data_IF_949795530393
#
_entry.id   IF_949795530393
#
_cell.length_a   1.000
_cell.length_b   1.000
_cell.length_c   1.000
_cell.angle_alpha   90.00
_cell.angle_beta   90.00
_cell.angle_gamma   90.00
#
_symmetry.space_group_name_H-M   'P 1'
#
loop_
_entity.id
_entity.type
_entity.pdbx_description
1 polymer ?
#
# COMPACT_ATOMS: atom_id res chain seq x y z
N UNK A 1 -11.17 2.74 0.58
CA UNK A 1 -11.47 1.86 -0.83
C UNK A 1 -11.34 2.63 -1.90
N UNK A 2 -10.17 2.24 -2.81
CA UNK A 2 -9.97 2.87 -3.91
C UNK A 2 -11.36 2.62 -4.91
N UNK A 3 -11.78 3.87 -5.52
CA UNK A 3 -12.63 3.91 -6.83
C UNK A 3 -11.28 3.92 -7.90
N UNK A 4 -10.85 2.93 -8.97
CA UNK A 4 -10.01 3.03 -9.57
C UNK A 4 -10.62 3.53 -10.80
N UNK A 5 -10.54 4.14 -11.34
CA UNK A 5 -11.28 4.58 -12.64
C UNK A 5 -10.54 3.92 -14.03
N UNK A 6 -11.05 3.49 -14.65
CA UNK A 6 -10.64 3.26 -15.88
C UNK A 6 -9.94 4.58 -16.84
N UNK A 7 -8.22 4.21 -17.32
CA UNK A 7 -7.67 5.29 -17.82
C UNK A 7 -7.74 5.02 -19.51
N UNK A 8 -7.52 5.17 -20.55
CA UNK A 8 -7.37 4.48 -21.70
C UNK A 8 -5.82 5.01 -21.83
N UNK A 9 -4.95 3.61 -22.23
CA UNK A 9 -3.65 3.48 -22.27
C UNK A 9 -2.83 4.75 -22.97
N UNK A 10 -3.52 5.66 -23.94
CA UNK A 10 -2.97 6.73 -24.19
C UNK A 10 -2.61 7.61 -23.43
N UNK A 11 -3.21 8.09 -21.73
CA UNK A 11 -3.73 8.90 -21.08
C UNK A 11 -2.51 8.44 -20.18
N UNK A 12 -2.13 7.00 -20.26
CA UNK A 12 -1.27 6.80 -18.89
C UNK A 12 0.06 7.83 -19.02
N UNK A 13 0.37 7.76 -17.52
CA UNK A 13 1.53 8.77 -17.69
C UNK A 13 2.94 7.68 -16.84
N UNK A 14 2.15 6.69 -16.41
CA UNK A 14 3.11 5.65 -15.89
C UNK A 14 2.45 4.65 -15.31
N UNK A 15 3.23 3.22 -15.19
CA UNK A 15 2.98 1.71 -14.84
C UNK A 15 3.62 1.73 -13.62
N UNK A 16 3.12 1.45 -12.10
CA UNK A 16 4.00 0.68 -11.26
C UNK A 16 3.62 -0.79 -11.44
N UNK A 17 5.07 -1.12 -11.05
CA UNK A 17 4.74 -2.93 -10.89
C UNK A 17 5.00 -2.89 -8.76
N UNK A 18 4.24 -3.58 -8.75
CA UNK A 18 3.94 -3.72 -7.16
C UNK A 18 4.12 -5.23 -7.08
N UNK A 19 5.13 -5.58 -5.96
CA UNK A 19 5.23 -6.90 -5.72
C UNK A 19 5.48 -6.53 -3.50
N UNK A 20 4.78 -7.77 -3.08
CA UNK A 20 5.18 -8.57 -2.10
C UNK A 20 6.34 -9.77 -1.47
N UNK A 21 6.65 -9.72 -0.66
CA UNK A 21 8.02 -10.64 -0.48
C UNK A 21 7.93 -10.89 1.65
N UNK A 22 7.37 -12.09 1.90
CA UNK A 22 8.03 -12.35 3.40
C UNK A 22 9.66 -12.42 3.69
N UNK A 23 9.72 -11.78 5.12
CA UNK A 23 11.02 -11.46 5.21
C UNK A 23 11.77 -12.87 5.49
N UNK A 24 10.64 -14.42 5.78
CA UNK A 24 11.43 -15.45 5.64
C UNK A 24 10.66 -16.47 4.83
N UNK A 25 10.56 -17.50 4.40
CA UNK A 25 10.00 -18.25 3.36
C UNK A 25 9.27 -19.16 4.79
N UNK A 26 9.35 -19.18 5.67
CA UNK A 26 8.93 -19.88 7.01
C UNK A 26 8.91 -18.78 8.24
N UNK A 27 7.29 -19.02 8.81
CA UNK A 27 7.17 -18.74 10.06
C UNK A 27 7.05 -20.20 11.18
N UNK A 28 7.64 -19.64 12.29
CA UNK A 28 7.67 -20.67 13.39
C UNK A 28 6.76 -20.37 14.05
N UNK A 29 5.76 -21.13 14.87
CA UNK A 29 4.58 -20.97 15.33
C UNK A 29 5.05 -21.41 17.03
N UNK A 30 6.17 -21.96 17.22
CA UNK A 30 6.73 -22.44 18.75
C UNK A 30 8.20 -21.45 19.20
N UNK A 31 8.12 -20.90 18.14
CA UNK A 31 9.65 -19.58 18.07
C UNK A 31 9.58 -19.01 19.96
N UNK A 32 10.94 -18.97 20.78
CA UNK A 32 10.85 -18.45 21.61
C UNK A 32 12.44 -17.76 21.54
N UNK A 33 12.63 -16.40 21.41
CA UNK A 33 11.85 -15.56 21.21
C UNK A 33 10.54 -15.82 19.76
N UNK A 34 9.53 -15.03 19.81
CA UNK A 34 8.67 -14.58 18.74
C UNK A 34 9.32 -14.22 17.62
N UNK A 35 9.46 -15.00 16.62
CA UNK A 35 10.56 -14.54 15.23
C UNK A 35 9.29 -12.86 14.61
N UNK A 36 10.30 -11.63 14.48
CA UNK A 36 9.98 -11.11 13.81
C UNK A 36 9.43 -11.23 12.06
N UNK A 37 8.31 -11.45 11.78
CA UNK A 37 7.86 -11.93 10.54
C UNK A 37 7.29 -11.10 10.40
N UNK A 38 7.78 -10.05 8.87
CA UNK A 38 7.50 -9.30 8.03
C UNK A 38 6.85 -9.03 6.57
N UNK A 39 6.21 -8.82 5.97
CA UNK A 39 6.07 -8.37 4.53
C UNK A 39 6.45 -7.31 4.36
N UNK A 40 7.35 -7.26 3.19
CA UNK A 40 8.17 -6.28 2.37
C UNK A 40 7.34 -5.87 1.41
N UNK A 41 6.97 -4.32 0.39
CA UNK A 41 5.86 -4.39 -0.23
C UNK A 41 6.85 -3.09 -1.14
N UNK A 42 7.62 -3.93 -2.76
CA UNK A 42 8.27 -3.23 -3.59
C UNK A 42 7.05 -2.68 -4.47
N UNK A 43 7.78 -1.12 -4.67
CA UNK A 43 7.05 -0.35 -5.47
C UNK A 43 8.15 -0.24 -7.01
N UNK A 44 8.57 -0.21 -8.40
CA UNK A 44 9.05 0.47 -9.18
C UNK A 44 8.22 1.09 -9.76
N UNK A 45 8.94 2.00 -10.93
CA UNK A 45 8.55 2.32 -11.91
C UNK A 45 8.95 0.78 -13.16
N UNK A 46 7.85 0.63 -13.92
CA UNK A 46 7.87 -0.33 -14.63
C UNK A 46 8.15 0.57 -16.33
N UNK A 47 6.86 1.18 -16.16
CA UNK A 47 7.23 1.97 -17.71
C UNK A 47 6.95 3.39 -17.03
N UNK A 48 7.32 4.66 -17.86
CA UNK A 48 7.14 6.09 -17.87
C UNK A 48 7.09 6.70 -18.74
N UNK A 49 6.47 8.14 -19.22
CA UNK A 49 6.42 9.08 -19.94
C UNK A 49 7.57 9.60 -19.59
N UNK A 50 8.15 9.77 -18.37
CA UNK A 50 9.30 10.76 -18.25
C UNK A 50 10.61 10.01 -17.72
N UNK A 51 11.06 9.17 -18.75
CA UNK A 51 12.31 8.64 -17.79
C UNK A 51 12.99 9.23 -17.46
N UNK A 52 13.51 8.75 -15.96
CA UNK A 52 14.76 9.30 -14.70
C UNK A 52 13.95 10.64 -14.06
N UNK A 53 12.74 10.61 -13.87
CA UNK A 53 12.16 11.22 -13.13
C UNK A 53 11.39 9.91 -12.41
N UNK A 54 11.54 10.90 -10.77
CA UNK A 54 10.62 9.66 -9.63
C UNK A 54 9.56 10.42 -9.76
N UNK A 55 8.74 9.44 -9.05
CA UNK A 55 7.28 9.45 -9.22
C UNK A 55 6.94 9.80 -7.55
N UNK A 56 5.84 10.55 -6.66
CA UNK A 56 5.64 10.73 -5.34
C UNK A 56 4.51 10.75 -5.13
N UNK A 57 3.74 9.81 -5.04
CA UNK A 57 2.16 9.41 -4.43
C UNK A 57 2.15 9.18 -3.12
N UNK A 58 1.08 9.68 -2.40
CA UNK A 58 0.09 10.06 -1.17
C UNK A 58 -0.43 8.58 -1.08
N UNK A 59 0.09 7.87 0.00
CA UNK A 59 -0.18 6.43 0.24
C UNK A 59 -1.19 5.68 1.50
N UNK A 60 -1.92 7.23 2.02
CA UNK A 60 -3.18 6.54 3.03
C UNK A 60 -4.17 6.30 2.20
N UNK A 61 -4.77 5.17 3.60
CA UNK A 61 -5.42 4.52 3.03
C UNK A 61 -5.50 3.28 2.06
N UNK A 62 -3.89 2.97 1.79
CA UNK A 62 -3.52 2.39 1.10
C UNK A 62 -2.32 0.84 1.44
N UNK A 63 -2.14 0.14 0.88
CA UNK A 63 -1.68 -0.88 0.89
C UNK A 63 -0.12 -0.22 1.74
N UNK A 64 0.51 0.79 0.96
CA UNK A 64 1.34 1.90 0.85
C UNK A 64 1.66 2.19 2.13
N UNK A 65 0.50 2.74 2.81
CA UNK A 65 0.43 3.22 4.07
C UNK A 65 1.66 2.34 5.44
N UNK A 66 2.83 3.21 5.55
CA UNK A 66 3.38 2.52 6.76
C UNK A 66 2.56 2.64 7.97
N UNK A 67 3.24 1.39 8.86
CA UNK A 67 1.99 1.39 10.22
C UNK A 67 2.76 2.80 11.37
N UNK A 68 1.56 3.20 11.56
CA UNK A 68 1.57 4.24 11.75
C UNK A 68 0.92 4.22 13.81
N UNK A 69 1.20 4.81 14.57
CA UNK A 69 0.56 4.39 16.05
C UNK A 69 -0.78 4.95 15.82
N UNK A 70 -1.67 5.49 14.93
CA UNK A 70 -2.62 5.37 14.69
C UNK A 70 -3.82 4.45 13.63
N UNK A 71 -2.94 3.47 13.64
CA UNK A 71 -3.47 2.40 13.07
C UNK A 71 -2.82 1.62 11.96
N UNK A 72 -2.89 0.23 12.20
CA UNK A 72 -2.23 -0.53 10.91
C UNK A 72 -3.10 -0.90 9.81
N UNK A 73 -2.89 -0.53 8.45
CA UNK A 73 -3.68 -0.44 7.63
C UNK A 73 -3.97 -2.03 7.43
N UNK A 74 -3.49 -2.70 7.83
CA UNK A 74 -3.86 -4.69 7.68
C UNK A 74 -4.68 -4.83 8.76
N UNK A 75 -5.14 -3.82 9.92
CA UNK A 75 -6.08 -4.13 10.48
C UNK A 75 -7.21 -3.66 10.05
N UNK A 76 -7.34 -2.72 8.99
CA UNK A 76 -9.21 -2.82 8.65
C UNK A 76 -9.79 -3.48 8.22
N UNK A 77 -11.15 -3.62 8.29
CA UNK A 77 -11.82 -4.62 7.55
C UNK A 77 -11.70 -4.53 5.98
N UNK A 78 -11.04 -6.09 5.13
CA UNK A 78 -11.41 -6.36 3.93
C UNK A 78 -9.69 -5.71 4.00
N UNK A 79 -8.64 -5.71 5.28
CA UNK A 79 -7.75 -4.80 4.29
C UNK A 79 -6.47 -5.38 3.42
N UNK A 80 -6.01 -4.50 2.81
CA UNK A 80 -5.00 -4.62 1.71
C UNK A 80 -4.27 -5.70 1.59
N UNK A 81 -4.13 -6.73 2.32
CA UNK A 81 -3.72 -8.22 1.96
C UNK A 81 -4.34 -9.06 2.78
N UNK A 82 -4.08 -9.82 2.04
CA UNK A 82 -5.54 -11.17 2.75
C UNK A 82 -4.19 -12.79 2.12
N UNK A 83 -4.01 -13.58 3.67
CA UNK A 83 -3.10 -15.19 3.33
C UNK A 83 -4.15 -15.92 2.82
N UNK A 84 -3.30 -16.35 1.82
CA UNK A 84 -4.62 -17.90 1.30
C UNK A 84 -3.52 -19.21 1.25
N UNK A 85 -3.96 -20.02 1.76
CA UNK A 85 -3.39 -21.30 1.42
C UNK A 85 -3.38 -21.62 0.12
N UNK A 86 -1.91 -21.96 -0.80
CA UNK A 86 -1.49 -22.10 -2.27
C UNK A 86 -2.01 -23.70 -2.57
N UNK A 87 -2.53 -24.42 -2.16
CA UNK A 87 -2.83 -25.90 -2.12
C UNK A 87 -4.21 -26.04 -2.57
N UNK A 88 -4.40 -26.93 -3.77
CA UNK A 88 -4.81 -27.61 -4.38
C UNK A 88 -6.78 -27.46 -5.05
N UNK A 89 -6.89 -26.12 -4.21
CA UNK A 89 -8.24 -25.53 -4.55
C UNK A 89 -8.64 -24.63 -4.83
N UNK A 90 -9.70 -24.53 -6.21
CA UNK A 90 -10.23 -22.85 -6.44
C UNK A 90 -10.31 -22.12 -5.72
N UNK A 91 -9.39 -20.94 -6.15
CA UNK A 91 -9.53 -19.21 -5.32
C UNK A 91 -10.44 -19.37 -4.26
N UNK A 92 -11.87 -19.61 -4.50
CA UNK A 92 -13.40 -19.54 -3.94
C UNK A 92 -13.16 -20.25 -2.61
N UNK A 93 -12.67 -21.52 -2.49
CA UNK A 93 -12.37 -22.38 -1.57
C UNK A 93 -11.74 -22.52 -0.63
N UNK A 94 -10.02 -21.63 -1.02
CA UNK A 94 -9.17 -21.92 -0.27
C UNK A 94 -9.17 -21.16 1.13
N UNK A 95 -8.80 -21.92 2.31
CA UNK A 95 -8.61 -21.36 3.41
C UNK A 95 -8.04 -19.92 3.23
N UNK A 96 -8.39 -19.29 4.04
CA UNK A 96 -7.95 -17.48 4.23
C UNK A 96 -7.85 -17.00 5.44
N UNK A 97 -6.47 -16.96 5.98
CA UNK A 97 -6.28 -15.81 7.13
C UNK A 97 -7.27 -14.53 7.66
N UNK A 98 -7.97 -13.88 8.15
CA UNK A 98 -8.75 -12.86 8.14
C UNK A 98 -7.38 -11.20 8.76
N UNK A 99 -6.53 -10.67 8.12
CA UNK A 99 -5.62 -10.24 8.43
C UNK A 99 -6.47 -9.00 9.34
N UNK A 100 -7.19 -8.57 8.92
CA UNK A 100 -8.11 -7.09 9.84
C UNK A 100 -9.67 -7.12 9.57
N UNK A 101 -9.95 -6.52 10.89
CA UNK A 101 -11.29 -6.07 10.65
C UNK A 101 -12.54 -5.01 10.88
N UNK A 102 -11.05 -3.90 11.41
CA UNK A 102 -11.74 -2.33 11.85
C UNK A 102 -12.02 -1.91 11.16
N UNK A 103 -13.18 -1.35 10.91
CA UNK A 103 -13.02 0.45 10.11
C UNK A 103 -12.91 1.32 10.66
N UNK A 104 -12.14 2.07 10.34
CA UNK A 104 -11.30 3.34 10.60
C UNK A 104 -12.81 4.47 10.37
N UNK A 105 -13.16 5.08 11.24
CA UNK A 105 -14.03 6.02 10.98
C UNK A 105 -13.56 7.35 11.50
N UNK A 106 -13.24 8.34 10.56
CA UNK A 106 -12.15 9.37 10.43
C UNK A 106 -13.81 10.35 10.72
N UNK A 107 -14.22 10.35 11.92
CA UNK A 107 -15.00 11.93 12.29
C UNK A 107 -14.11 12.56 13.34
N UNK A 108 -14.31 13.81 12.68
CA UNK A 108 -14.10 15.06 13.65
C UNK A 108 -12.38 15.19 13.47
N UNK A 109 -12.00 15.27 11.72
CA UNK A 109 -10.30 15.76 12.13
C UNK A 109 -10.46 17.40 12.29
N UNK A 110 -10.54 18.26 13.26
CA UNK A 110 -10.52 19.43 13.51
C UNK A 110 -9.09 19.63 13.71
N UNK A 111 -8.46 20.84 13.68
CA UNK A 111 -8.76 21.90 12.77
C UNK A 111 -8.67 21.00 10.78
N UNK A 112 -9.06 22.49 9.82
CA UNK A 112 -9.08 21.89 8.67
C UNK A 112 -7.71 21.67 8.48
N UNK A 113 -7.63 20.66 7.59
CA UNK A 113 -6.04 20.21 7.45
C UNK A 113 -5.41 21.14 6.63
N UNK A 114 -3.58 21.51 6.90
CA UNK A 114 -3.34 22.16 5.84
C UNK A 114 -3.49 22.06 4.59
N UNK A 115 -3.27 23.07 3.67
CA UNK A 115 -3.31 22.91 1.95
C UNK A 115 -2.00 21.99 1.64
N UNK A 116 -1.11 21.71 2.26
CA UNK A 116 0.32 21.47 2.40
C UNK A 116 -0.01 20.18 2.72
N UNK A 117 0.39 18.97 1.77
CA UNK A 117 0.20 17.59 2.58
C UNK A 117 1.53 17.38 3.16
N UNK A 118 2.26 18.06 3.04
CA UNK A 118 3.70 17.85 3.63
C UNK A 118 3.40 17.87 5.35
N UNK A 119 2.42 18.65 5.68
CA UNK A 119 2.30 19.70 7.08
C UNK A 119 1.12 18.71 7.61
N UNK A 120 0.07 18.05 6.78
CA UNK A 120 -0.60 16.73 7.38
C UNK A 120 -0.16 15.60 7.85
N UNK A 121 -0.09 15.49 9.41
CA UNK A 121 0.12 14.69 10.02
C UNK A 121 -0.20 12.72 9.36
N UNK A 122 -1.17 13.25 8.94
CA UNK A 122 -1.93 11.73 8.38
C UNK A 122 -1.20 11.57 6.83
N UNK A 123 -0.32 12.74 6.23
CA UNK A 123 -0.17 12.05 4.97
C UNK A 123 1.14 11.61 5.38
N UNK A 124 0.93 10.18 4.07
CA UNK A 124 2.00 9.11 3.90
C UNK A 124 2.38 9.38 2.74
N UNK A 125 3.52 10.47 2.23
CA UNK A 125 4.04 11.04 1.23
C UNK A 125 5.48 9.72 0.67
N UNK A 126 5.25 9.01 -0.37
CA UNK A 126 5.69 8.60 -0.73
C UNK A 126 6.57 8.07 -1.91
N UNK A 127 7.96 8.45 -2.54
CA UNK A 127 8.83 8.60 -3.38
C UNK A 127 8.85 7.08 -3.94
N UNK A 128 8.82 7.06 -5.15
CA UNK A 128 8.94 5.26 -6.03
C UNK A 128 10.43 6.38 -6.97
N UNK A 129 11.74 6.28 -6.55
CA UNK A 129 12.68 6.50 -7.34
C UNK A 129 12.80 6.04 -8.91
N UNK A 130 13.00 7.13 -9.85
CA UNK A 130 13.50 6.66 -11.21
C UNK A 130 14.04 5.52 -11.74
N UNK A 131 15.11 5.09 -11.07
CA UNK A 131 15.69 3.90 -11.39
C UNK A 131 15.41 3.66 -9.80
N UNK A 132 15.19 1.95 -10.12
CA UNK A 132 15.15 1.42 -8.63
C UNK A 132 13.52 0.98 -8.33
N UNK A 133 13.53 0.50 -7.44
CA UNK A 133 12.51 0.61 -5.83
C UNK A 133 12.80 1.09 -4.93
N UNK A 134 11.33 1.48 -4.13
CA UNK A 134 10.81 1.58 -2.68
C UNK A 134 10.27 0.52 -2.27
N UNK A 135 10.60 0.00 -0.88
CA UNK A 135 10.17 -0.86 -0.13
C UNK A 135 9.85 -0.28 0.88
N UNK A 136 8.44 -0.87 1.36
CA UNK A 136 7.37 -0.66 2.61
C UNK A 136 7.94 -2.04 3.03
N UNK A 137 7.86 -1.58 4.61
CA UNK A 137 7.83 -3.17 5.14
C UNK A 137 6.59 -2.97 6.03
N UNK A 138 6.00 -4.02 6.60
CA UNK A 138 4.83 -4.29 7.51
C UNK A 138 5.14 -5.53 8.05
N UNK A 139 5.18 -4.95 9.42
CA UNK A 139 5.60 -5.96 10.91
C UNK A 139 4.00 -7.01 10.82
N UNK A 140 4.20 -8.34 10.52
CA UNK A 140 2.77 -9.20 10.94
C UNK A 140 3.80 -10.78 11.69
N UNK A 141 4.20 -10.50 12.93
CA UNK A 141 4.18 -11.52 13.56
C UNK A 141 3.20 -12.15 14.14
N UNK A 142 3.20 -13.38 13.93
CA UNK A 142 1.92 -14.31 14.24
C UNK A 142 0.93 -14.30 15.29
N UNK A 143 1.21 -13.74 16.37
CA UNK A 143 -0.04 -13.25 17.25
C UNK A 143 -0.88 -11.67 16.41
N UNK A 144 -0.01 -11.43 15.64
CA UNK A 144 -0.72 -9.92 14.74
C UNK A 144 -1.87 -10.89 13.84
N UNK A 145 -0.85 -11.85 12.61
CA UNK A 145 -1.92 -12.51 11.74
C UNK A 145 -3.34 -13.33 12.48
N UNK A 146 -3.43 -13.74 13.48
CA UNK A 146 -4.38 -14.38 14.16
C UNK A 146 -5.18 -13.73 15.16
N UNK A 147 -4.91 -12.40 15.46
CA UNK A 147 -5.37 -11.05 16.39
C UNK A 147 -6.63 -10.76 15.72
N UNK A 148 -7.48 -11.29 14.58
CA UNK A 148 -8.83 -11.05 14.42
C UNK A 148 -9.47 -12.67 13.68
N UNK A 149 -8.55 -13.36 13.42
CA UNK A 149 -8.71 -14.75 13.02
C UNK A 149 -9.63 -15.43 14.14
N UNK A 150 -10.81 -16.36 13.86
CA UNK A 150 -11.54 -16.77 14.72
C UNK A 150 -11.52 -18.57 14.39
N UNK A 151 -11.54 -18.79 13.00
CA UNK A 151 -11.68 -19.97 12.35
C UNK A 151 -10.60 -21.28 12.67
N UNK A 152 -9.22 -20.26 12.31
CA UNK A 152 -8.15 -20.85 12.38
C UNK A 152 -7.46 -20.83 13.68
N UNK A 153 -6.30 -21.53 13.87
CA UNK A 153 -5.00 -21.68 15.24
C UNK A 153 -3.89 -21.78 14.75
N UNK A 154 -2.85 -21.46 14.67
CA UNK A 154 -1.34 -21.50 14.62
C UNK A 154 -1.85 -22.92 13.93
N UNK A 155 -2.05 -24.17 15.23
CA UNK A 155 -1.48 -25.43 15.03
C UNK A 155 -2.04 -26.12 13.87
N UNK A 156 -3.12 -25.64 13.22
CA UNK A 156 -3.94 -26.06 12.19
C UNK A 156 -3.47 -25.68 10.75
N UNK A 157 -2.38 -24.99 10.94
CA UNK A 157 -1.26 -24.61 9.50
C UNK A 157 -0.33 -25.43 9.19
N UNK A 158 0.34 -26.02 10.17
CA UNK A 158 1.93 -26.20 10.50
C UNK A 158 1.89 -27.26 8.85
N UNK A 159 3.09 -27.18 8.00
CA UNK A 159 3.00 -27.46 6.76
C UNK A 159 2.44 -27.76 6.05
N UNK A 160 1.65 -25.90 6.01
CA UNK A 160 1.03 -26.01 4.93
C UNK A 160 1.76 -24.57 4.40
N UNK A 161 2.02 -24.83 2.92
CA UNK A 161 2.21 -23.53 2.20
C UNK A 161 1.06 -22.38 1.95
N UNK A 162 1.18 -21.50 1.98
CA UNK A 162 0.52 -19.95 2.05
C UNK A 162 0.92 -19.14 1.16
N UNK A 163 -0.06 -17.84 0.63
CA UNK A 163 0.41 -17.13 -0.09
C UNK A 163 0.12 -15.45 -0.05
N UNK A 164 0.65 -14.37 -0.04
CA UNK A 164 -0.18 -12.83 0.43
C UNK A 164 -0.89 -12.28 -0.76
N UNK A 165 -2.23 -12.55 -0.70
CA UNK A 165 -2.67 -11.57 -2.03
C UNK A 165 -3.18 -10.37 -1.72
N UNK A 166 -2.82 -9.24 -2.57
CA UNK A 166 -3.33 -8.01 -2.54
C UNK A 166 -4.90 -8.00 -3.14
N UNK A 167 -5.28 -6.94 -1.95
CA UNK A 167 -6.77 -6.53 -2.55
C UNK A 167 -6.59 -5.40 -3.15
N UNK A 168 -7.55 -5.63 -4.71
CA UNK A 168 -7.13 -4.68 -5.51
C UNK A 168 -7.32 -3.27 -4.98
N UNK A 169 -8.98 -3.50 -4.18
CA UNK A 169 -9.27 -1.62 -3.72
C UNK A 169 -8.39 -1.11 -2.80
N UNK A 170 -7.26 -1.50 -2.26
CA UNK A 170 -6.35 -1.08 -1.54
C UNK A 170 -4.76 -0.34 -2.33
N UNK A 171 -4.64 -1.36 -3.60
CA UNK A 171 -3.45 -0.85 -4.38
C UNK A 171 -4.08 0.02 -5.36
N UNK A 172 -3.27 1.31 -4.96
CA UNK A 172 -3.22 2.53 -5.72
C UNK A 172 -2.93 3.70 -4.79
N UNK A 173 -3.55 4.63 -5.38
CA UNK A 173 -2.92 6.38 -4.76
C UNK A 173 -4.51 7.14 -4.77
N UNK A 174 -4.31 8.45 -3.85
CA UNK A 174 -5.56 8.96 -4.18
C UNK A 174 -4.86 10.38 -4.64
N UNK A 175 -3.78 10.56 -4.71
CA UNK A 175 -2.62 11.76 -5.28
C UNK A 175 -0.99 11.59 -5.74
N UNK A 176 -0.79 12.15 -6.69
CA UNK A 176 0.32 11.76 -7.09
C UNK A 176 0.85 13.51 -7.82
N UNK A 177 2.48 13.47 -8.06
CA UNK A 177 3.14 14.10 -8.84
C UNK A 177 4.49 13.44 -9.43
N UNK A 178 4.97 14.15 -10.22
CA UNK A 178 6.08 13.88 -10.55
C UNK A 178 7.05 14.65 -9.43
N UNK A 179 8.37 13.80 -9.30
CA UNK A 179 9.16 14.69 -8.71
C UNK A 179 9.67 13.66 -7.33
N UNK A 180 10.73 13.75 -6.55
CA UNK A 180 11.87 12.67 -5.55
C UNK A 180 11.35 14.48 -4.55
N UNK A 181 10.48 13.96 -3.11
CA UNK A 181 10.53 14.66 -1.78
C UNK A 181 11.36 14.74 -1.43
N UNK A 182 12.66 14.22 -1.22
CA UNK A 182 13.81 14.88 -1.26
C UNK A 182 15.12 15.66 -2.06
N UNK A 183 14.53 15.35 -3.19
CA UNK A 183 15.03 16.33 -4.31
C UNK A 183 14.74 17.46 -4.83
N UNK A 184 13.28 17.38 -5.96
CA UNK A 184 13.14 18.55 -6.64
C UNK A 184 11.77 19.15 -5.84
N UNK A 185 11.74 17.94 -4.86
CA UNK A 185 9.91 18.43 -4.81
C UNK A 185 10.36 19.05 -2.94
N UNK A 186 11.90 18.87 -2.52
CA UNK A 186 11.82 19.54 -1.07
C UNK A 186 11.72 20.52 -0.51
N UNK A 187 12.13 21.61 -1.41
CA UNK A 187 11.44 22.84 -1.36
C UNK A 187 10.12 23.37 -1.54
N UNK A 188 9.23 22.41 -1.93
CA UNK A 188 8.49 22.86 -2.51
C UNK A 188 6.98 22.69 -1.79
N UNK A 189 5.66 23.11 -1.52
CA UNK A 189 4.54 22.81 -0.75
C UNK A 189 4.01 21.81 -1.66
N UNK A 190 3.09 21.01 -1.80
CA UNK A 190 2.38 19.72 -2.10
C UNK A 190 0.78 20.28 -2.16
N UNK A 191 -0.11 20.52 -3.18
CA UNK A 191 -1.41 20.64 -2.62
C UNK A 191 -2.37 19.55 -2.80
N UNK A 192 -3.31 19.61 -1.97
CA UNK A 192 -4.32 18.78 -1.73
C UNK A 192 -4.97 18.44 -3.14
N UNK A 193 -4.68 19.65 -3.99
CA UNK A 193 -5.62 19.51 -4.93
C UNK A 193 -5.18 18.72 -6.04
N UNK A 194 -5.73 17.79 -7.01
CA UNK A 194 -5.22 17.54 -8.37
C UNK A 194 -6.40 17.13 -9.44
N UNK A 195 -6.05 16.65 -10.91
CA UNK A 195 -6.42 16.90 -11.88
C UNK A 195 -8.25 15.97 -12.08
N UNK A 196 -8.23 15.31 -11.00
CA UNK A 196 -9.39 14.65 -10.70
C UNK A 196 -10.50 14.91 -9.76
N UNK A 197 -10.12 16.23 -8.89
CA UNK A 197 -10.52 16.74 -8.18
C UNK A 197 -11.60 17.60 -9.06
N UNK A 198 -13.23 17.18 -8.52
CA UNK A 198 -14.43 17.47 -9.34
C UNK A 198 -15.09 18.79 -9.14
N UNK A 199 -15.22 19.02 -7.24
CA UNK A 199 -16.11 19.49 -7.01
C UNK A 199 -15.21 21.17 -6.24
N UNK A 200 -14.04 20.95 -6.99
CA UNK A 200 -13.21 22.40 -6.39
C UNK A 200 -12.64 22.73 -7.85
N UNK A 201 -12.14 24.42 -8.14
CA UNK A 201 -11.33 24.51 -9.24
C UNK A 201 -9.79 24.48 -8.80
N UNK A 202 -9.75 24.11 -9.97
CA UNK A 202 -7.93 24.26 -10.20
C UNK A 202 -6.99 25.57 -9.31
N UNK A 203 -6.58 25.86 -8.48
CA UNK A 203 -5.90 26.67 -7.82
C UNK A 203 -5.06 27.14 -8.49
N UNK A 204 -5.14 28.46 -8.44
CA UNK A 204 -3.79 29.17 -8.61
C UNK A 204 -2.63 29.76 -8.04
N UNK A 205 -1.90 29.03 -7.83
CA UNK A 205 -0.56 28.97 -7.14
C UNK A 205 0.95 29.41 -8.22
N UNK A 206 1.80 29.23 -7.50
CA UNK A 206 2.93 30.08 -7.71
C UNK A 206 3.90 28.67 -8.19
N UNK A 207 5.29 29.17 -8.71
CA UNK A 207 5.76 27.63 -8.65
C UNK A 207 6.18 27.00 -7.57
N UNK A 208 6.51 27.15 -6.20
CA UNK A 208 6.44 27.05 -5.06
C UNK A 208 5.29 25.80 -4.94
N UNK A 209 4.61 25.62 -5.49
CA UNK A 209 3.39 24.41 -5.26
C UNK A 209 3.47 24.01 -6.49
N UNK A 210 3.25 22.45 -6.13
CA UNK A 210 2.76 21.30 -6.95
C UNK A 210 1.69 20.28 -6.56
N UNK A 211 1.24 20.93 -8.22
CA UNK A 211 -0.62 20.27 -8.20
C UNK A 211 -0.38 18.96 -8.25
N UNK A 212 -1.65 18.15 -7.66
CA UNK A 212 -1.53 16.33 -7.94
C UNK A 212 -1.94 16.50 -9.99
N UNK A 213 -1.85 14.84 -10.18
CA UNK A 213 -2.08 14.73 -11.56
C UNK A 213 -3.67 14.11 -10.83
N UNK A 214 -4.16 13.60 -12.22
CA UNK A 214 -5.44 12.63 -11.97
C UNK A 214 -4.91 11.19 -12.06
N UNK A 215 -5.15 10.63 -10.40
CA UNK A 215 -4.67 9.48 -9.79
C UNK A 215 -4.74 8.22 -10.82
N UNK A 216 -6.17 8.26 -11.85
CA UNK A 216 -6.14 7.41 -12.58
C UNK A 216 -4.89 6.97 -14.11
N UNK A 217 -4.25 7.84 -14.48
CA UNK A 217 -2.98 8.21 -14.97
C UNK A 217 -1.90 7.37 -14.88
N UNK A 218 -1.87 7.01 -13.30
CA UNK A 218 -0.99 5.70 -12.55
C UNK A 218 -1.51 4.81 -12.31
N UNK A 219 -1.12 3.33 -13.56
CA UNK A 219 -1.65 2.39 -13.19
C UNK A 219 -0.66 1.46 -12.49
N UNK A 220 -1.27 0.50 -11.31
CA UNK A 220 -0.42 -0.19 -10.54
C UNK A 220 -0.68 -1.88 -10.92
N UNK A 221 0.79 -2.54 -11.30
CA UNK A 221 0.44 -3.51 -11.70
C UNK A 221 1.03 -4.55 -10.45
N UNK A 222 0.18 -5.54 -10.02
CA UNK A 222 0.99 -6.63 -9.24
C UNK A 222 1.15 -7.65 -9.30
N UNK A 223 2.47 -8.12 -9.32
CA UNK A 223 2.98 -9.37 -8.88
C UNK A 223 2.53 -9.82 -7.96
N UNK A 224 2.43 -11.56 -7.60
CA UNK A 224 2.09 -11.81 -6.35
C UNK A 224 3.42 -13.13 -6.61
N UNK A 225 4.12 -13.02 -7.00
CA UNK A 225 5.28 -14.32 -7.44
C UNK A 225 6.27 -13.98 -5.89
N UNK A 226 6.46 -14.54 -5.38
CA UNK A 226 7.39 -15.07 -4.12
C UNK A 226 6.77 -13.97 -2.25
N UNK A 227 5.62 -14.50 -2.68
CA UNK A 227 4.91 -13.67 -1.43
C UNK A 227 4.64 -15.12 -0.59
N UNK A 228 5.32 -16.44 -0.91
CA UNK A 228 4.55 -17.51 -0.53
C UNK A 228 5.64 -17.57 0.86
N UNK A 229 5.34 -18.61 2.22
CA UNK A 229 5.57 -18.94 3.04
C UNK A 229 5.26 -19.96 3.77
N UNK A 230 5.51 -20.82 4.59
CA UNK A 230 5.01 -21.87 5.46
C UNK A 230 5.01 -21.76 6.78
N UNK A 231 4.33 -21.97 7.45
CA UNK A 231 3.43 -22.40 9.13
C UNK A 231 4.98 -23.68 9.43
N UNK A 232 5.84 -23.92 10.31
CA UNK A 232 7.08 -24.25 10.70
C UNK A 232 6.38 -24.50 12.15
N UNK A 233 6.76 -25.94 13.19
CA UNK A 233 6.79 -26.16 14.16
C UNK A 233 8.31 -24.59 14.83
#
# INVERSE_FOLDING_TARGET
>A
MLIKKSCPPERRKAIIAVSASASSPTLSISSNPPQDFKIHISLRIAETTRPGQAITILGNETIFEYASARGDILRQRRGGLIATATKDEPPERRRRINLGSIILHHARMDPPPSPDLKERPWARLLTIPAEGSVEITHDLPLARMFEYERKLKPEDLVGEEWQFRFVDAFVGTTWWCWGDLDGDLREKHLSTWHEATFWEPKPEVDDTWVLGLDPSELTFEVDQTGSEFRFVE
#
